data_IF_363238201911
#
_entry.id   IF_363238201911
#
_cell.length_a   1.000
_cell.length_b   1.000
_cell.length_c   1.000
_cell.angle_alpha   90.00
_cell.angle_beta   90.00
_cell.angle_gamma   90.00
#
_symmetry.space_group_name_H-M   'P 1'
#
loop_
_entity.id
_entity.type
_entity.pdbx_description
1 polymer ?
#
# COMPACT_ATOMS: atom_id res chain seq x y z
N UNK A 1 20.79 -15.62 -38.51
CA UNK A 1 19.41 -15.43 -37.88
C UNK A 1 18.80 -16.55 -36.62
N UNK A 2 19.12 -16.35 -35.78
CA UNK A 2 18.80 -17.35 -34.58
C UNK A 2 17.68 -17.14 -34.31
N UNK A 3 16.45 -18.42 -34.61
CA UNK A 3 15.48 -18.61 -34.27
C UNK A 3 15.27 -18.73 -33.21
N UNK A 4 14.77 -18.34 -32.44
CA UNK A 4 14.38 -17.98 -30.96
C UNK A 4 12.75 -18.46 -30.95
N UNK A 5 12.70 -20.17 -30.60
CA UNK A 5 11.18 -20.49 -31.07
C UNK A 5 10.44 -20.08 -29.97
N UNK A 6 9.14 -19.69 -30.33
CA UNK A 6 7.45 -19.34 -29.15
C UNK A 6 7.94 -19.79 -27.97
N UNK A 7 8.44 -20.80 -27.74
CA UNK A 7 8.61 -21.56 -26.56
C UNK A 7 10.04 -21.36 -25.54
N UNK A 8 10.57 -20.45 -26.37
CA UNK A 8 11.36 -19.92 -25.52
C UNK A 8 11.37 -18.44 -24.86
N UNK A 9 10.39 -17.64 -26.28
CA UNK A 9 9.90 -16.37 -25.66
C UNK A 9 9.08 -16.35 -24.93
N UNK A 10 8.08 -17.49 -24.59
CA UNK A 10 6.97 -17.66 -23.49
C UNK A 10 7.54 -18.08 -22.17
N UNK A 11 8.60 -18.23 -22.02
CA UNK A 11 9.12 -18.49 -20.64
C UNK A 11 9.87 -17.54 -20.41
N UNK A 12 10.37 -16.39 -21.17
CA UNK A 12 11.10 -15.55 -20.74
C UNK A 12 10.76 -14.23 -20.48
N UNK A 13 9.29 -14.08 -21.54
CA UNK A 13 8.61 -12.90 -21.59
C UNK A 13 7.16 -12.84 -21.73
N UNK A 14 6.68 -12.00 -21.65
CA UNK A 14 5.16 -11.51 -22.13
C UNK A 14 4.18 -11.06 -23.35
N UNK A 15 5.41 -10.02 -23.65
CA UNK A 15 5.16 -9.63 -24.96
C UNK A 15 6.26 -9.70 -25.33
N UNK A 16 6.70 -9.63 -26.64
CA UNK A 16 7.41 -9.03 -27.63
C UNK A 16 7.65 -8.51 -28.85
N UNK A 17 7.84 -7.14 -29.11
CA UNK A 17 7.46 -6.18 -29.68
C UNK A 17 8.51 -6.46 -31.05
N UNK A 18 8.88 -5.78 -32.32
CA UNK A 18 9.49 -5.26 -33.09
C UNK A 18 8.67 -3.61 -33.12
N UNK A 19 9.18 -2.53 -32.50
CA UNK A 19 8.65 -1.01 -33.04
C UNK A 19 9.67 -0.60 -34.00
N UNK A 20 9.07 0.19 -35.14
CA UNK A 20 9.74 0.74 -36.41
C UNK A 20 9.06 2.33 -35.96
N UNK A 21 9.62 3.45 -36.81
CA UNK A 21 8.71 4.70 -36.57
C UNK A 21 7.32 4.78 -36.42
N UNK A 22 6.45 4.12 -37.56
CA UNK A 22 4.85 4.17 -38.07
C UNK A 22 4.11 2.87 -37.22
N UNK A 23 5.22 1.41 -37.32
CA UNK A 23 4.60 0.42 -37.30
C UNK A 23 4.87 -0.64 -36.29
N UNK A 24 4.42 -1.50 -35.49
CA UNK A 24 5.12 -2.48 -34.90
C UNK A 24 4.72 -3.52 -35.28
N UNK A 25 5.60 -5.11 -34.89
CA UNK A 25 5.36 -6.08 -35.31
C UNK A 25 5.49 -6.97 -33.99
N UNK A 26 4.44 -7.54 -33.69
CA UNK A 26 4.06 -8.61 -32.61
C UNK A 26 4.62 -9.89 -32.55
N UNK A 27 5.48 -10.23 -31.86
CA UNK A 27 6.32 -11.07 -31.84
C UNK A 27 6.13 -12.94 -30.94
N UNK A 28 5.56 -11.87 -29.88
CA UNK A 28 4.57 -12.98 -29.04
C UNK A 28 3.71 -12.41 -28.43
N UNK A 29 3.14 -12.55 -27.86
CA UNK A 29 1.82 -11.99 -26.79
C UNK A 29 1.43 -13.34 -25.72
N UNK A 30 1.18 -13.15 -24.63
CA UNK A 30 0.19 -14.39 -23.93
C UNK A 30 -0.77 -14.06 -24.12
N UNK A 31 -1.04 -12.65 -23.78
CA UNK A 31 -2.48 -12.35 -23.99
C UNK A 31 -3.10 -12.21 -25.21
N UNK A 32 -4.63 -12.08 -25.23
CA UNK A 32 -5.21 -12.00 -26.64
C UNK A 32 -4.97 -10.03 -27.32
N UNK A 33 -4.95 -10.31 -28.58
CA UNK A 33 -5.17 -9.32 -29.51
C UNK A 33 -5.52 -7.98 -28.72
N UNK A 34 -6.58 -7.71 -28.50
CA UNK A 34 -7.20 -6.23 -27.81
C UNK A 34 -6.57 -6.27 -26.99
N UNK A 35 -6.04 -6.73 -25.85
CA UNK A 35 -5.28 -6.78 -24.24
C UNK A 35 -3.83 -6.10 -24.99
N UNK A 36 -3.65 -6.81 -26.12
CA UNK A 36 -1.94 -6.97 -26.48
C UNK A 36 -1.79 -5.61 -26.99
N UNK A 37 -2.75 -4.93 -28.22
CA UNK A 37 -2.59 -3.87 -28.77
C UNK A 37 -2.74 -2.67 -27.58
N UNK A 38 -4.00 -2.67 -26.90
CA UNK A 38 -4.22 -1.48 -25.80
C UNK A 38 -2.76 -1.30 -24.68
N UNK A 39 -1.94 -2.64 -24.19
CA UNK A 39 -0.57 -2.27 -23.68
C UNK A 39 0.63 -1.58 -24.55
N UNK A 40 0.30 -2.01 -25.74
CA UNK A 40 1.37 -1.38 -26.42
C UNK A 40 1.25 0.03 -26.66
N UNK A 41 0.03 0.29 -27.60
CA UNK A 41 -0.28 1.64 -27.50
C UNK A 41 -0.27 2.79 -26.06
N UNK A 42 -0.53 2.28 -25.36
CA UNK A 42 -0.46 2.65 -23.86
C UNK A 42 0.78 3.09 -23.76
N UNK A 43 1.58 2.10 -23.66
CA UNK A 43 3.17 2.28 -23.36
C UNK A 43 4.24 2.96 -24.79
N UNK A 44 3.79 2.60 -26.00
CA UNK A 44 4.49 3.69 -27.18
C UNK A 44 4.13 5.23 -27.23
N UNK A 45 2.72 5.11 -26.14
CA UNK A 45 2.52 6.67 -26.23
C UNK A 45 3.28 7.80 -25.07
N UNK A 46 3.60 6.95 -24.15
CA UNK A 46 4.18 7.07 -23.17
C UNK A 46 5.84 7.32 -23.02
N UNK A 47 6.45 6.23 -23.36
CA UNK A 47 7.90 5.92 -23.45
C UNK A 47 8.57 6.22 -24.95
N UNK A 48 7.67 6.29 -25.83
CA UNK A 48 8.63 6.77 -27.30
C UNK A 48 9.67 7.79 -27.52
N UNK A 49 9.56 8.76 -26.36
CA UNK A 49 10.55 9.85 -26.60
C UNK A 49 11.86 9.12 -25.70
N UNK A 50 11.48 8.65 -24.50
CA UNK A 50 12.45 8.36 -24.00
C UNK A 50 13.28 7.04 -24.28
N UNK A 51 13.17 6.50 -25.05
CA UNK A 51 13.59 5.48 -25.96
C UNK A 51 14.40 5.93 -26.95
N UNK A 52 13.78 7.09 -27.42
CA UNK A 52 14.31 7.62 -28.46
C UNK A 52 15.92 8.42 -28.02
N UNK A 53 15.74 8.66 -26.71
CA UNK A 53 16.97 9.11 -26.15
C UNK A 53 17.49 8.03 -25.42
N UNK A 54 17.60 7.10 -25.74
CA UNK A 54 18.16 5.75 -25.14
C UNK A 54 17.94 5.59 -23.81
N UNK A 55 16.93 5.75 -23.66
CA UNK A 55 16.45 4.72 -22.14
C UNK A 55 16.22 3.34 -22.75
N UNK A 56 16.75 2.40 -21.62
CA UNK A 56 16.73 1.02 -22.06
C UNK A 56 15.48 0.01 -21.13
N UNK A 57 15.32 0.27 -20.33
CA UNK A 57 14.42 -0.32 -19.11
C UNK A 57 13.62 0.90 -18.59
N UNK A 58 12.29 -0.13 -17.94
CA UNK A 58 11.26 1.17 -17.80
C UNK A 58 10.02 -0.10 -17.11
N UNK A 59 9.43 0.87 -15.97
CA UNK A 59 8.48 0.04 -15.19
C UNK A 59 7.13 1.01 -15.89
N UNK A 60 6.57 -0.14 -16.46
CA UNK A 60 5.25 0.36 -17.38
C UNK A 60 4.04 -0.04 -16.29
N UNK A 61 3.19 0.79 -15.71
CA UNK A 61 2.12 0.81 -15.48
C UNK A 61 0.95 0.97 -16.00
N UNK A 62 -0.48 0.00 -16.06
CA UNK A 62 -1.19 -0.19 -16.70
C UNK A 62 -2.57 -1.34 -16.73
N UNK A 63 -4.07 -0.86 -16.64
CA UNK A 63 -4.37 -1.66 -16.38
C UNK A 63 -4.86 -3.17 -16.25
N UNK A 64 -3.76 -3.87 -17.01
CA UNK A 64 -3.29 -4.80 -17.09
C UNK A 64 -2.26 -5.89 -16.55
N UNK A 65 -1.59 -4.98 -15.66
CA UNK A 65 -0.81 -5.33 -14.69
C UNK A 65 0.30 -4.42 -15.11
N UNK A 66 1.54 -4.44 -13.91
CA UNK A 66 2.96 -3.93 -14.00
C UNK A 66 3.96 -4.64 -14.74
N UNK A 67 4.74 -4.16 -15.81
CA UNK A 67 5.36 -4.61 -16.89
C UNK A 67 6.82 -4.15 -16.50
N UNK A 68 8.21 -4.74 -16.30
CA UNK A 68 9.06 -4.75 -16.74
C UNK A 68 9.35 -4.29 -18.14
N UNK A 69 10.19 -3.10 -18.64
CA UNK A 69 9.96 -3.85 -20.10
C UNK A 69 11.55 -2.86 -20.42
N UNK A 70 11.76 -3.84 -21.31
CA UNK A 70 13.36 -3.85 -21.67
C UNK A 70 13.53 -3.19 -23.38
N UNK A 71 13.92 -2.38 -24.18
CA UNK A 71 14.26 -1.81 -25.42
C UNK A 71 15.92 -2.17 -25.67
N UNK A 72 15.96 -2.91 -26.68
CA UNK A 72 16.66 -2.81 -27.61
C UNK A 72 16.58 -2.09 -28.82
N UNK A 73 17.99 -1.40 -29.19
CA UNK A 73 17.97 -0.68 -30.41
C UNK A 73 19.05 -1.22 -31.09
N UNK A 74 18.34 -1.59 -32.39
CA UNK A 74 18.89 -2.38 -33.60
C UNK A 74 18.82 -0.78 -35.10
N UNK A 75 20.00 0.02 -34.98
CA UNK A 75 19.40 0.68 -36.37
C UNK A 75 18.61 1.90 -35.67
N UNK A 76 17.23 1.75 -36.67
CA UNK A 76 16.34 2.25 -36.75
C UNK A 76 14.94 1.65 -35.97
N UNK A 77 15.23 0.17 -35.99
CA UNK A 77 14.22 -0.87 -35.17
C UNK A 77 13.99 -0.69 -33.48
N UNK A 78 13.35 -1.02 -32.68
CA UNK A 78 13.26 -1.38 -31.91
C UNK A 78 12.78 -2.54 -31.27
N UNK A 79 13.38 -3.49 -30.78
CA UNK A 79 12.75 -4.78 -29.60
C UNK A 79 12.17 -4.23 -28.56
N UNK A 80 11.60 -4.68 -28.38
CA UNK A 80 10.81 -4.47 -26.62
C UNK A 80 10.08 -5.25 -26.17
N UNK A 81 10.42 -6.10 -25.07
CA UNK A 81 10.31 -7.09 -24.57
C UNK A 81 9.51 -6.46 -23.32
N UNK A 82 8.27 -6.88 -22.70
CA UNK A 82 7.36 -7.01 -21.04
C UNK A 82 7.83 -8.19 -20.81
N UNK A 83 7.58 -7.92 -19.37
CA UNK A 83 7.82 -9.08 -18.53
C UNK A 83 6.89 -8.63 -16.99
N UNK A 84 6.03 -8.77 -17.08
CA UNK A 84 5.11 -8.90 -16.25
C UNK A 84 5.76 -8.72 -14.64
N UNK A 85 5.72 -7.63 -13.86
CA UNK A 85 6.85 -7.70 -12.75
C UNK A 85 5.92 -7.51 -11.62
N UNK A 86 4.44 -7.91 -11.52
CA UNK A 86 3.66 -8.18 -10.42
C UNK A 86 3.90 -9.48 -9.83
N UNK A 87 4.51 -10.32 -10.04
CA UNK A 87 4.94 -11.22 -9.13
C UNK A 87 6.42 -11.37 -8.46
N UNK A 88 7.43 -10.63 -8.85
CA UNK A 88 8.57 -10.20 -8.62
C UNK A 88 8.06 -8.62 -7.53
N UNK A 89 7.24 -7.90 -8.18
CA UNK A 89 6.80 -6.46 -6.78
C UNK A 89 5.89 -7.50 -5.73
N UNK A 90 5.83 -8.30 -5.87
CA UNK A 90 4.95 -8.77 -4.43
C UNK A 90 5.74 -9.82 -4.10
N UNK A 91 6.45 -10.12 -4.53
CA UNK A 91 7.73 -11.33 -3.61
C UNK A 91 8.79 -10.41 -2.73
N UNK A 92 9.40 -8.92 -3.52
CA UNK A 92 10.07 -7.87 -2.73
C UNK A 92 9.31 -7.53 -1.57
N UNK A 93 8.16 -6.78 -1.84
CA UNK A 93 7.19 -6.24 -0.85
C UNK A 93 6.92 -7.20 0.18
N UNK A 94 6.87 -9.21 0.12
CA UNK A 94 6.50 -9.47 0.92
C UNK A 94 8.23 -10.00 1.88
N UNK A 95 9.09 -9.56 0.83
CA UNK A 95 10.55 -9.73 1.89
C UNK A 95 10.47 -8.44 2.78
N UNK A 96 10.11 -7.11 2.18
CA UNK A 96 10.24 -6.23 3.45
C UNK A 96 9.62 -6.50 4.44
N UNK A 97 8.49 -7.08 4.16
CA UNK A 97 7.33 -7.18 5.07
C UNK A 97 7.99 -7.85 6.31
N UNK A 98 8.67 -9.02 5.70
CA UNK A 98 9.35 -10.41 6.76
C UNK A 98 10.35 -9.79 7.39
N UNK A 99 11.26 -8.61 7.00
CA UNK A 99 12.24 -7.93 7.63
C UNK A 99 11.84 -7.02 8.28
N UNK A 100 10.63 -6.50 8.02
CA UNK A 100 9.99 -5.37 9.06
C UNK A 100 9.46 -6.32 10.37
N UNK A 101 9.03 -7.33 10.26
CA UNK A 101 8.13 -8.53 11.27
C UNK A 101 9.26 -8.76 11.84
N UNK A 102 10.43 -9.03 11.40
CA UNK A 102 11.89 -9.49 12.42
C UNK A 102 12.44 -8.65 13.12
N UNK A 103 12.38 -7.04 12.26
CA UNK A 103 13.06 -5.92 13.06
C UNK A 103 11.71 -5.71 14.61
N UNK A 104 10.75 -5.54 14.36
CA UNK A 104 9.75 -5.26 14.85
C UNK A 104 9.54 -6.12 16.25
N UNK A 105 9.59 -7.70 15.97
CA UNK A 105 10.10 -8.60 16.86
C UNK A 105 11.32 -8.55 17.94
N UNK A 106 12.78 -8.44 17.49
CA UNK A 106 13.78 -8.16 17.92
C UNK A 106 13.91 -6.55 18.74
N UNK A 107 12.94 -5.28 18.05
CA UNK A 107 13.21 -4.48 19.08
C UNK A 107 12.13 -4.75 20.57
N UNK A 108 10.96 -4.88 19.99
CA UNK A 108 9.92 -4.92 21.00
C UNK A 108 9.54 -6.32 22.10
N UNK A 109 9.71 -7.07 21.52
CA UNK A 109 8.99 -8.14 22.11
C UNK A 109 9.46 -8.24 23.44
N UNK A 110 10.66 -8.39 23.63
CA UNK A 110 10.95 -8.38 25.38
C UNK A 110 10.17 -7.39 26.24
N UNK A 111 10.01 -6.19 25.82
CA UNK A 111 9.45 -4.99 26.30
C UNK A 111 7.59 -5.21 26.44
N UNK A 112 7.24 -5.58 25.78
CA UNK A 112 5.86 -6.19 25.01
C UNK A 112 5.39 -6.86 25.61
N UNK A 113 6.09 -8.08 26.13
CA UNK A 113 6.14 -9.19 26.83
C UNK A 113 5.92 -9.10 28.07
N UNK A 114 6.82 -7.80 28.77
CA UNK A 114 6.64 -7.46 30.15
C UNK A 114 5.37 -6.78 30.24
N UNK A 115 5.75 -5.62 29.70
CA UNK A 115 4.90 -4.60 30.07
C UNK A 115 3.54 -4.66 29.38
N UNK A 116 3.30 -5.30 28.28
CA UNK A 116 1.82 -5.02 27.84
C UNK A 116 2.16 -4.10 26.46
N UNK A 117 1.36 -4.51 25.41
CA UNK A 117 1.30 -3.38 23.79
C UNK A 117 1.30 -1.90 24.83
N UNK A 118 0.23 -1.57 24.72
CA UNK A 118 -0.60 -0.29 25.34
C UNK A 118 0.11 0.31 26.65
N UNK A 119 0.83 -0.44 27.39
CA UNK A 119 1.69 0.16 28.57
C UNK A 119 2.80 0.73 28.25
N UNK A 120 3.50 0.10 27.05
CA UNK A 120 4.75 0.20 26.54
C UNK A 120 4.90 1.97 25.85
N UNK A 121 6.19 2.30 26.70
CA UNK A 121 6.21 4.06 25.73
C UNK A 121 7.13 3.88 24.52
N UNK A 122 7.14 2.16 23.91
CA UNK A 122 8.00 1.94 22.43
C UNK A 122 6.74 2.51 21.26
N UNK A 123 5.67 2.93 21.59
CA UNK A 123 5.06 3.06 20.87
C UNK A 123 5.06 4.01 19.67
N UNK A 124 5.83 4.99 20.11
CA UNK A 124 6.16 5.99 19.12
C UNK A 124 7.07 5.61 18.05
N UNK A 125 8.01 5.20 18.69
CA UNK A 125 9.51 4.42 18.15
C UNK A 125 9.08 3.23 16.98
N UNK A 126 7.75 2.62 17.61
CA UNK A 126 7.21 1.07 16.76
C UNK A 126 6.22 1.93 15.86
N UNK A 127 5.69 3.14 15.62
CA UNK A 127 4.80 3.77 14.56
C UNK A 127 6.01 4.65 13.53
N UNK A 128 7.06 5.51 14.10
CA UNK A 128 8.32 5.45 13.23
C UNK A 128 8.81 4.47 12.83
N UNK A 129 9.15 3.24 13.25
CA UNK A 129 9.73 1.98 12.22
C UNK A 129 8.85 1.55 11.42
N UNK A 130 7.11 1.23 11.72
CA UNK A 130 6.50 0.91 10.59
C UNK A 130 6.70 2.41 9.21
N UNK A 131 6.40 3.52 9.71
CA UNK A 131 6.64 4.39 8.39
C UNK A 131 7.39 5.04 7.52
N UNK A 132 9.15 4.54 8.57
CA UNK A 132 10.50 4.56 7.67
C UNK A 132 10.86 3.43 6.83
N UNK A 133 10.13 2.34 7.44
CA UNK A 133 10.51 1.10 6.40
C UNK A 133 9.20 0.70 5.18
N UNK A 134 7.87 1.30 5.03
CA UNK A 134 7.11 1.35 4.20
C UNK A 134 7.04 2.59 3.69
N UNK A 135 7.78 2.74 2.53
CA UNK A 135 7.68 4.29 1.78
C UNK A 135 6.11 4.74 1.38
N UNK A 136 4.73 3.86 0.72
CA UNK A 136 3.79 4.18 0.74
C UNK A 136 2.91 4.66 1.79
N UNK A 137 3.35 4.36 3.29
CA UNK A 137 2.74 4.97 4.51
C UNK A 137 2.94 5.83 4.89
N UNK A 138 2.64 7.34 5.06
CA UNK A 138 2.68 8.08 5.26
C UNK A 138 2.41 8.67 6.67
N UNK A 139 1.68 7.84 7.34
CA UNK A 139 1.48 7.88 8.72
C UNK A 139 0.82 7.09 9.32
N UNK A 140 1.07 6.89 10.85
CA UNK A 140 0.27 5.84 11.42
C UNK A 140 0.13 5.88 12.92
N UNK A 141 -1.55 5.29 13.12
CA UNK A 141 -1.99 5.81 14.50
C UNK A 141 -1.95 4.45 15.27
N UNK A 142 -1.97 4.13 16.81
CA UNK A 142 -2.23 3.01 17.17
C UNK A 142 -3.05 3.74 18.08
N UNK A 143 -4.33 3.02 18.71
CA UNK A 143 -5.59 3.26 19.12
C UNK A 143 -5.79 2.22 20.20
N UNK A 144 -6.40 2.41 21.53
CA UNK A 144 -6.88 1.78 22.10
C UNK A 144 -8.62 2.24 23.07
N UNK A 145 -9.07 0.95 22.55
CA UNK A 145 -10.44 0.96 23.37
C UNK A 145 -10.24 1.06 25.04
N UNK A 146 -11.44 2.54 25.47
CA UNK A 146 -11.57 2.59 26.68
C UNK A 146 -13.05 3.16 26.78
N UNK A 147 -13.88 1.96 27.88
CA UNK A 147 -15.06 1.83 27.73
C UNK A 147 -16.09 1.88 26.00
N UNK A 148 -16.31 2.85 25.93
CA UNK A 148 -16.95 3.08 24.31
C UNK A 148 -16.83 3.91 23.28
N UNK A 149 -15.04 4.04 23.48
CA UNK A 149 -14.51 5.19 22.51
C UNK A 149 -12.89 4.15 22.51
N UNK A 150 -12.36 5.10 21.17
CA UNK A 150 -11.03 4.54 21.13
C UNK A 150 -10.10 5.63 21.35
N UNK A 151 -9.05 5.83 22.28
CA UNK A 151 -8.14 6.79 22.61
C UNK A 151 -7.06 6.67 22.05
N UNK A 152 -6.74 7.22 20.79
CA UNK A 152 -4.77 6.96 20.47
C UNK A 152 -3.98 7.27 21.36
N UNK A 153 -2.88 6.19 21.08
CA UNK A 153 -1.99 6.03 22.11
C UNK A 153 -0.83 6.76 21.69
N UNK A 154 -0.45 6.72 20.63
CA UNK A 154 0.40 6.89 19.59
C UNK A 154 0.07 7.08 18.18
N UNK A 155 1.01 8.55 17.77
CA UNK A 155 0.72 8.58 16.47
C UNK A 155 1.87 9.03 16.01
N UNK A 156 2.45 8.95 14.53
CA UNK A 156 3.35 9.32 13.76
C UNK A 156 3.36 9.57 12.21
N UNK A 157 3.91 10.90 11.61
CA UNK A 157 3.79 11.59 10.17
C UNK A 157 2.70 11.99 10.23
N UNK A 158 1.93 12.65 10.92
CA UNK A 158 0.91 13.35 10.83
C UNK A 158 1.81 14.92 11.13
N UNK A 159 1.03 16.37 10.35
CA UNK A 159 1.38 17.70 10.83
C UNK A 159 1.55 18.02 12.55
N UNK A 160 1.34 17.71 12.91
CA UNK A 160 0.51 17.40 14.57
C UNK A 160 0.77 16.34 15.30
N UNK A 161 1.32 15.51 15.37
CA UNK A 161 1.10 14.35 16.46
C UNK A 161 0.84 14.49 17.56
N UNK A 162 1.24 15.41 18.52
CA UNK A 162 0.17 15.46 19.93
C UNK A 162 -1.03 15.82 19.87
N UNK A 163 -1.47 16.39 19.09
CA UNK A 163 -2.90 16.60 18.19
C UNK A 163 -3.54 15.62 18.04
N UNK A 164 -3.14 14.99 17.68
CA UNK A 164 -3.71 13.57 17.15
C UNK A 164 -3.70 12.81 18.37
N UNK A 165 -3.08 12.59 19.59
CA UNK A 165 -3.00 11.87 20.49
C UNK A 165 -4.21 12.55 21.64
N UNK A 166 -4.67 13.31 20.82
CA UNK A 166 -6.12 13.93 22.45
C UNK A 166 -7.36 13.44 21.50
N UNK A 167 -7.49 13.49 20.54
CA UNK A 167 -8.38 12.92 19.70
C UNK A 167 -9.02 11.34 20.18
N UNK A 168 -10.42 11.36 20.45
CA UNK A 168 -11.13 9.97 20.92
C UNK A 168 -12.37 9.78 19.70
N UNK A 169 -12.26 8.54 19.32
CA UNK A 169 -13.37 8.29 18.54
C UNK A 169 -14.29 7.07 19.20
N UNK A 170 -16.04 7.72 18.89
CA UNK A 170 -16.94 6.53 19.65
C UNK A 170 -17.12 5.61 18.67
N UNK A 171 -17.32 4.02 19.35
CA UNK A 171 -17.70 2.98 18.54
C UNK A 171 -18.41 3.31 17.55
N UNK A 172 -19.87 3.77 17.53
CA UNK A 172 -20.83 4.16 16.56
C UNK A 172 -20.05 5.13 15.54
N UNK A 173 -18.69 6.12 15.66
CA UNK A 173 -18.27 6.66 14.27
C UNK A 173 -17.16 5.71 13.43
N UNK A 174 -17.25 4.44 14.04
CA UNK A 174 -16.81 3.73 13.16
C UNK A 174 -17.05 2.62 12.36
N UNK A 175 -16.70 2.77 10.87
CA UNK A 175 -17.38 1.56 10.40
C UNK A 175 -17.21 0.34 10.65
N UNK A 176 -18.43 -0.43 11.01
CA UNK A 176 -18.82 -1.83 11.76
C UNK A 176 -17.69 -3.15 11.20
N UNK A 177 -17.43 -3.11 9.76
CA UNK A 177 -16.62 -4.04 9.31
C UNK A 177 -14.76 -3.99 9.60
N UNK A 178 -14.43 -2.83 9.92
CA UNK A 178 -13.03 -2.69 10.71
C UNK A 178 -12.85 -2.86 12.32
N UNK A 179 -13.52 -3.46 12.98
CA UNK A 179 -13.28 -4.58 14.02
C UNK A 179 -13.67 -5.86 13.53
N UNK A 180 -13.81 -6.75 12.57
CA UNK A 180 -13.87 -8.04 12.27
C UNK A 180 -12.23 -7.91 11.44
N UNK A 181 -11.85 -7.56 11.03
CA UNK A 181 -10.93 -8.26 10.27
C UNK A 181 -9.76 -6.91 9.09
N UNK A 182 -8.30 -6.84 9.27
CA UNK A 182 -7.69 -6.00 8.49
C UNK A 182 -8.65 -5.65 7.39
N UNK A 183 -8.80 -4.34 6.79
CA UNK A 183 -9.40 -3.81 5.76
C UNK A 183 -8.76 -2.90 5.19
N UNK A 184 -9.01 -2.24 3.71
CA UNK A 184 -8.52 -0.77 3.04
C UNK A 184 -9.97 0.13 3.12
N UNK A 185 -9.81 1.42 3.84
CA UNK A 185 -10.58 1.84 3.81
C UNK A 185 -10.36 3.13 2.91
N UNK A 186 -11.54 3.53 1.85
CA UNK A 186 -10.63 4.65 0.77
C UNK A 186 -11.27 6.54 1.04
N UNK A 187 -10.80 6.79 0.52
CA UNK A 187 -11.26 8.04 0.66
C UNK A 187 -12.56 8.48 0.95
N UNK A 188 -13.56 7.87 -0.45
CA UNK A 188 -14.92 8.21 -0.04
C UNK A 188 -15.63 8.03 0.85
N UNK A 189 -15.26 6.23 1.80
CA UNK A 189 -15.62 6.34 2.57
C UNK A 189 -15.22 6.72 4.24
N UNK A 190 -13.97 7.56 3.72
CA UNK A 190 -13.45 7.88 4.79
C UNK A 190 -13.76 9.42 4.99
N UNK A 191 -14.32 10.10 4.05
CA UNK A 191 -15.29 11.32 4.20
C UNK A 191 -16.36 11.14 4.57
N UNK A 192 -17.31 9.77 3.89
CA UNK A 192 -18.71 9.30 4.70
C UNK A 192 -18.73 9.00 5.86
N UNK A 193 -17.58 8.23 6.73
CA UNK A 193 -17.58 8.33 8.26
C UNK A 193 -17.37 9.30 8.64
N UNK A 194 -16.41 10.59 8.22
CA UNK A 194 -16.74 11.54 8.73
C UNK A 194 -17.34 13.43 8.63
N UNK A 195 -18.34 12.74 7.20
CA UNK A 195 -18.95 14.22 7.32
C UNK A 195 -20.57 13.95 7.05
N UNK A 196 -20.76 12.58 6.83
CA UNK A 196 -22.56 11.95 6.85
C UNK A 196 -23.52 12.30 8.00
N UNK A 197 -22.60 12.42 9.05
CA UNK A 197 -23.81 12.50 10.08
C UNK A 197 -23.02 13.69 11.30
N UNK A 198 -22.96 14.70 11.01
CA UNK A 198 -22.20 15.72 11.90
C UNK A 198 -23.09 16.91 12.37
N UNK A 199 -23.00 16.45 13.70
CA UNK A 199 -23.72 16.91 14.53
C UNK A 199 -22.46 18.56 14.93
N UNK A 200 -22.56 19.32 15.65
CA UNK A 200 -21.56 20.77 15.68
C UNK A 200 -20.49 20.11 16.54
N UNK A 201 -20.51 19.48 17.14
CA UNK A 201 -19.65 19.06 17.99
C UNK A 201 -18.19 18.12 17.09
N UNK A 202 -18.91 17.03 16.11
CA UNK A 202 -18.36 16.55 15.20
C UNK A 202 -17.72 17.28 14.06
N UNK A 203 -18.42 18.65 14.01
CA UNK A 203 -17.93 19.48 12.76
C UNK A 203 -16.46 19.88 13.85
N UNK A 204 -16.55 20.27 14.87
CA UNK A 204 -15.62 20.72 15.54
C UNK A 204 -13.96 19.69 15.19
N UNK A 205 -14.37 18.59 15.31
CA UNK A 205 -13.67 17.29 15.42
C UNK A 205 -12.71 17.37 13.68
N UNK A 206 -13.71 17.28 12.82
CA UNK A 206 -13.70 17.15 11.38
C UNK A 206 -12.90 18.29 11.07
N UNK A 207 -12.84 19.43 11.55
CA UNK A 207 -11.81 21.02 11.49
C UNK A 207 -10.58 20.70 12.07
N UNK A 208 -10.72 19.97 12.93
CA UNK A 208 -9.55 19.35 13.56
C UNK A 208 -8.58 18.23 12.37
N UNK A 209 -9.20 17.66 12.30
CA UNK A 209 -8.80 16.51 11.50
C UNK A 209 -8.06 17.20 10.05
N UNK A 210 -8.73 18.28 9.36
CA UNK A 210 -8.56 18.70 8.15
C UNK A 210 -7.21 19.97 8.76
N UNK A 211 -6.93 20.27 9.75
CA UNK A 211 -5.83 21.06 10.13
C UNK A 211 -4.24 19.98 10.45
N UNK A 212 -4.94 19.34 11.34
CA UNK A 212 -3.94 19.41 12.16
C UNK A 212 -3.68 17.52 11.88
N UNK A 213 -4.69 17.07 11.33
CA UNK A 213 -4.82 15.22 11.03
C UNK A 213 -4.13 14.84 9.48
N UNK A 214 -3.95 16.42 8.13
CA UNK A 214 -4.21 16.13 7.10
C UNK A 214 -5.35 15.36 6.61
N UNK A 215 -6.65 15.55 6.89
CA UNK A 215 -7.43 14.96 6.24
C UNK A 215 -7.90 14.84 5.02
N UNK A 216 -7.72 15.99 4.41
CA UNK A 216 -8.26 16.46 3.38
C UNK A 216 -7.35 15.88 2.02
N UNK A 217 -5.89 15.62 2.65
CA UNK A 217 -4.58 14.87 1.71
C UNK A 217 -4.76 13.35 2.04
N UNK A 218 -5.85 12.77 2.51
CA UNK A 218 -5.95 11.05 3.41
C UNK A 218 -6.66 10.48 1.81
N UNK A 219 -6.26 9.57 1.59
CA UNK A 219 -6.53 9.21 0.09
C UNK A 219 -7.09 7.30 0.50
N UNK A 220 -6.34 6.85 1.61
CA UNK A 220 -6.74 5.56 1.85
C UNK A 220 -5.86 5.13 3.20
N UNK A 221 -6.69 4.33 3.88
CA UNK A 221 -5.89 3.97 5.21
C UNK A 221 -6.36 2.12 4.83
N UNK A 222 -5.12 1.52 5.89
CA UNK A 222 -5.46 -0.15 5.80
C UNK A 222 -5.71 -0.03 7.78
N UNK A 223 -6.59 -0.08 8.11
CA UNK A 223 -7.41 -0.25 9.49
C UNK A 223 -6.76 -2.00 9.97
N UNK A 224 -6.35 -2.35 11.16
CA UNK A 224 -5.39 -3.31 11.50
C UNK A 224 -5.98 -3.61 12.43
N UNK A 225 -7.55 -4.02 12.73
CA UNK A 225 -7.84 -4.81 14.24
C UNK A 225 -6.84 -5.57 15.26
N UNK A 226 -6.69 -4.86 16.94
CA UNK A 226 -5.88 -5.44 17.52
C UNK A 226 -7.27 -6.48 18.71
N UNK A 227 -6.90 -7.50 18.61
CA UNK A 227 -8.18 -8.27 19.74
C UNK A 227 -7.57 -8.94 21.12
N UNK A 228 -8.12 -8.79 21.73
CA UNK A 228 -8.59 -9.29 23.53
C UNK A 228 -9.25 -10.44 23.66
N UNK A 229 -9.35 -11.79 23.89
CA UNK A 229 -10.82 -12.81 23.92
C UNK A 229 -11.99 -12.37 23.01
N UNK A 230 -11.39 -12.22 21.89
CA UNK A 230 -12.29 -11.88 20.71
C UNK A 230 -12.97 -10.69 20.18
N UNK A 231 -12.48 -9.84 21.13
CA UNK A 231 -12.94 -8.34 21.49
C UNK A 231 -12.07 -7.33 20.89
N UNK A 232 -12.33 -6.79 20.04
CA UNK A 232 -11.43 -5.71 19.13
C UNK A 232 -11.41 -4.53 20.51
N UNK A 233 -10.18 -4.56 20.44
CA UNK A 233 -9.41 -3.50 21.65
C UNK A 233 -8.83 -2.43 20.97
N UNK A 234 -8.46 -2.18 19.84
CA UNK A 234 -7.68 -1.23 19.47
C UNK A 234 -7.76 -1.53 18.11
N UNK A 235 -7.06 -0.56 17.37
CA UNK A 235 -6.60 -0.77 15.97
C UNK A 235 -4.89 0.20 16.18
N UNK A 236 -4.76 -0.29 14.77
CA UNK A 236 -3.13 0.16 14.19
C UNK A 236 -3.54 0.50 12.70
N UNK A 237 -3.50 1.84 12.77
CA UNK A 237 -4.32 2.34 11.57
C UNK A 237 -2.91 2.77 10.87
N UNK A 238 -2.52 2.04 9.45
CA UNK A 238 -1.75 2.79 8.39
C UNK A 238 -2.44 3.55 7.32
N UNK A 239 -2.06 4.75 6.95
CA UNK A 239 -2.47 6.05 6.25
C UNK A 239 -1.84 6.34 5.01
N UNK A 240 -2.15 6.55 3.90
CA UNK A 240 -1.61 6.80 2.53
C UNK A 240 -1.72 8.30 2.08
N UNK A 241 -1.44 9.37 1.73
CA UNK A 241 -1.78 10.29 1.46
C UNK A 241 -1.53 11.05 0.02
N UNK A 242 -0.86 9.87 -1.15
CA UNK A 242 -0.37 10.08 -2.57
C UNK A 242 -1.30 9.12 -3.09
N UNK A 243 -1.82 8.08 -2.57
CA UNK A 243 -2.57 7.23 -3.68
C UNK A 243 -4.18 6.38 -3.17
N UNK A 244 -5.52 6.28 -3.50
CA UNK A 244 -6.28 5.44 -2.93
C UNK A 244 -5.81 3.97 -3.01
N UNK A 245 -5.08 3.63 -3.97
CA UNK A 245 -5.03 2.02 -4.18
C UNK A 245 -3.49 1.54 -3.50
N UNK A 246 -3.21 2.40 -3.15
CA UNK A 246 -1.48 2.08 -1.51
C UNK A 246 -1.64 0.50 -1.50
N UNK A 247 -2.96 0.05 -0.64
CA UNK A 247 -3.15 -0.78 -0.01
C UNK A 247 -3.82 -1.73 -0.53
N UNK A 248 -4.58 -1.49 -1.81
CA UNK A 248 -5.16 -2.44 -2.45
C UNK A 248 -4.13 -4.13 -2.77
N UNK A 249 -2.85 -3.84 -2.70
CA UNK A 249 -2.37 -5.32 -3.12
C UNK A 249 -2.68 -6.15 -2.41
N UNK A 250 -2.95 -7.54 -2.19
CA UNK A 250 -3.62 -8.44 -1.25
C UNK A 250 -2.16 -9.22 -0.17
N UNK A 251 -1.00 -8.65 -0.51
CA UNK A 251 -0.02 -8.94 0.36
C UNK A 251 0.24 -7.69 1.74
N UNK A 252 -0.46 -6.63 1.47
CA UNK A 252 -0.46 -5.72 2.54
C UNK A 252 -1.32 -5.83 3.50
N UNK A 253 -3.02 -6.67 2.88
CA UNK A 253 -4.02 -7.14 4.31
C UNK A 253 -3.31 -8.47 4.69
N UNK A 254 -2.28 -9.35 3.63
CA UNK A 254 -1.73 -10.50 4.27
C UNK A 254 -0.97 -10.47 5.83
N UNK A 255 -0.06 -9.11 5.32
CA UNK A 255 1.09 -8.28 6.66
C UNK A 255 -0.04 -8.02 7.49
N UNK A 256 -0.88 -7.39 7.27
CA UNK A 256 -1.56 -6.73 8.45
C UNK A 256 -2.58 -7.75 9.46
N UNK A 257 -2.61 -9.10 8.37
CA UNK A 257 -3.45 -9.89 9.38
C UNK A 257 -1.91 -10.49 10.21
N UNK A 258 -0.82 -10.45 9.91
CA UNK A 258 -0.34 -10.99 11.00
C UNK A 258 0.61 -10.26 11.60
N UNK A 259 0.36 -8.75 11.42
CA UNK A 259 0.48 -7.50 12.60
C UNK A 259 -0.46 -7.63 13.75
N UNK A 260 -1.81 -7.86 13.18
CA UNK A 260 -2.83 -7.90 13.78
C UNK A 260 -2.65 -9.02 14.96
N UNK A 261 -2.56 -10.16 14.44
CA UNK A 261 -1.96 -11.38 15.38
C UNK A 261 -1.14 -11.33 16.80
N UNK A 262 0.77 -10.78 16.35
CA UNK A 262 1.68 -9.92 17.25
C UNK A 262 1.38 -9.07 17.85
N UNK A 263 0.23 -8.40 17.17
CA UNK A 263 -0.21 -7.21 18.30
C UNK A 263 -0.88 -7.55 19.82
N UNK A 264 -1.80 -8.45 19.21
CA UNK A 264 -3.02 -8.91 20.27
C UNK A 264 -2.34 -10.07 21.36
N UNK A 265 -1.36 -10.52 20.92
CA UNK A 265 -0.78 -11.23 21.44
C UNK A 265 -0.02 -10.64 22.42
N UNK A 266 0.50 -9.16 22.65
CA UNK A 266 0.84 -8.58 23.38
C UNK A 266 -0.16 -7.63 24.56
N UNK A 267 -1.18 -7.93 24.58
CA UNK A 267 -2.15 -7.12 24.99
C UNK A 267 -2.43 -8.19 26.28
N UNK A 268 -2.55 -7.60 27.86
CA UNK A 268 -2.29 -7.88 28.86
C UNK A 268 -3.69 -7.75 29.96
#
# INVERSE_FOLDING_TARGET
MIFISDLMLSRLFDIVIEFSVNNYKVYYSKFNLDTTQDIIEIFLSQYRIKMLDNANNFLFDSDHGIFEVSVVKDGLKFIIAFRNANELLKNNLKAKFFELIGIIYTKFYQKWEREGLFSSNSLDDFLELIVKNLVEVDAALLSKKINNYFKIKSSYGFDNDEFMKKLLFYENEIYAERFKKPMVVKLDEILDEYYLEVDSERMEKVNELVIHGNLLRLTSSLSIPIFKDKECIGFLSLYSFESEITFENNEYISFANVLSKILSSFVK
#
